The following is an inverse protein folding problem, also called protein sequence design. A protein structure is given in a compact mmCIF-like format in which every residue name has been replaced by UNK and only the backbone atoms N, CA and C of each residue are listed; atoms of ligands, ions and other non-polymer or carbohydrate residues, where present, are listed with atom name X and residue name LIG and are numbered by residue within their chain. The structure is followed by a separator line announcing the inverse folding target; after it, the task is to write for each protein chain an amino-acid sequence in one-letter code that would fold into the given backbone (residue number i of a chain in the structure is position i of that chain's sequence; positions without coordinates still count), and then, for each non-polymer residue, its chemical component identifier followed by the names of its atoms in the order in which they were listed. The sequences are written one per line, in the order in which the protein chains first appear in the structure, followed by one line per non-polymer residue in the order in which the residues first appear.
data_IF_923887746205
#
_entry.id   IF_923887746205
#
_cell.length_a   1.000
_cell.length_b   1.000
_cell.length_c   1.000
_cell.angle_alpha   90.00
_cell.angle_beta   90.00
_cell.angle_gamma   90.00
#
_symmetry.space_group_name_H-M   'P 1'
#
loop_
_entity.id
_entity.type
_entity.pdbx_description
1 polymer ?
#
# COMPACT_ATOMS: atom_id res chain seq x y z
N UNK A 1 3.86 4.16 21.73
CA UNK A 1 4.62 3.48 22.64
C UNK A 1 5.51 4.23 21.70
N UNK A 2 7.13 4.72 22.77
CA UNK A 2 8.01 5.13 21.71
C UNK A 2 8.93 4.23 21.59
N UNK A 3 10.05 4.35 20.69
CA UNK A 3 10.72 3.53 19.53
C UNK A 3 10.96 1.96 20.31
N UNK A 4 10.33 1.25 20.08
CA UNK A 4 10.60 -0.12 20.52
C UNK A 4 12.01 -1.01 20.09
N UNK A 5 12.35 0.05 19.06
CA UNK A 5 13.71 -0.41 18.59
C UNK A 5 14.87 0.03 19.45
N UNK A 6 14.53 0.71 20.43
CA UNK A 6 15.42 1.34 21.21
C UNK A 6 15.39 0.48 22.64
N UNK A 7 14.38 -0.23 22.67
CA UNK A 7 14.10 -1.05 24.15
C UNK A 7 13.75 -2.61 24.57
N UNK A 8 14.09 -3.04 23.14
CA UNK A 8 14.62 -4.42 22.85
C UNK A 8 15.59 -5.07 22.32
N UNK A 9 16.20 -6.44 22.73
CA UNK A 9 17.52 -6.90 22.56
C UNK A 9 18.68 -5.79 22.54
N UNK A 10 18.55 -5.09 23.68
CA UNK A 10 19.95 -4.36 23.48
C UNK A 10 21.40 -5.10 23.73
N UNK A 11 21.07 -6.14 24.45
CA UNK A 11 22.42 -6.81 24.22
C UNK A 11 22.74 -7.76 23.58
N UNK A 12 21.99 -7.17 22.05
CA UNK A 12 22.48 -8.17 20.71
C UNK A 12 23.00 -7.02 20.32
N UNK A 13 24.23 -7.27 19.39
CA UNK A 13 24.91 -6.50 18.42
C UNK A 13 24.22 -5.75 17.69
N UNK A 14 24.35 -4.36 16.95
CA UNK A 14 23.38 -3.74 15.80
C UNK A 14 22.69 -5.05 14.92
N UNK A 15 23.60 -5.66 14.21
CA UNK A 15 23.18 -6.40 13.30
C UNK A 15 22.54 -7.75 13.68
N UNK A 16 22.65 -8.44 14.44
CA UNK A 16 22.29 -9.27 14.96
C UNK A 16 20.18 -8.99 15.39
N UNK A 17 20.44 -7.43 15.57
CA UNK A 17 19.07 -7.24 16.27
C UNK A 17 18.15 -6.81 15.16
N UNK A 18 19.23 -6.17 14.24
CA UNK A 18 18.44 -5.81 12.66
C UNK A 18 17.78 -7.01 11.69
N UNK A 19 18.71 -8.23 11.98
CA UNK A 19 18.20 -9.46 11.21
C UNK A 19 17.27 -9.72 11.85
N UNK A 20 17.02 -10.42 13.12
CA UNK A 20 16.14 -10.71 13.98
C UNK A 20 14.59 -10.14 14.11
N UNK A 21 14.66 -8.79 13.94
CA UNK A 21 13.94 -7.68 14.04
C UNK A 21 12.92 -7.58 12.45
N UNK A 22 13.57 -8.16 11.35
CA UNK A 22 13.38 -8.49 9.94
C UNK A 22 12.52 -9.58 10.33
N UNK A 23 13.23 -10.40 10.71
CA UNK A 23 12.84 -11.56 10.36
C UNK A 23 11.19 -11.88 11.34
N UNK A 24 11.28 -11.03 12.63
CA UNK A 24 10.24 -11.82 13.72
C UNK A 24 8.92 -10.71 12.99
N UNK A 25 9.18 -9.74 12.24
CA UNK A 25 8.24 -8.68 11.37
C UNK A 25 7.38 -9.78 10.27
N UNK A 26 8.22 -10.60 9.30
CA UNK A 26 7.65 -11.27 8.29
C UNK A 26 7.22 -12.43 8.98
N UNK A 27 7.81 -12.73 10.44
CA UNK A 27 7.06 -13.99 10.79
C UNK A 27 5.43 -13.85 11.68
N UNK A 28 5.53 -12.99 11.84
CA UNK A 28 3.94 -12.25 13.00
C UNK A 28 3.31 -12.04 11.40
N UNK A 29 3.51 -11.40 10.26
CA UNK A 29 2.69 -11.30 9.26
C UNK A 29 1.97 -12.76 8.42
N UNK A 30 2.93 -13.81 8.51
CA UNK A 30 2.81 -15.04 8.61
C UNK A 30 1.58 -15.75 9.17
N UNK A 31 1.64 -15.55 10.54
CA UNK A 31 1.16 -16.17 11.39
C UNK A 31 0.53 -15.05 12.54
N UNK A 32 -0.55 -14.15 11.55
CA UNK A 32 -1.28 -13.14 12.56
C UNK A 32 -2.38 -13.78 13.25
N UNK A 33 -3.06 -14.95 13.34
CA UNK A 33 -4.01 -15.66 14.11
C UNK A 33 -3.34 -16.03 15.28
N UNK A 34 -1.98 -16.08 15.55
CA UNK A 34 -1.34 -16.47 17.05
C UNK A 34 -1.18 -14.93 17.93
N UNK A 35 -2.00 -15.75 18.73
CA UNK A 35 -1.09 -14.73 20.13
C UNK A 35 0.03 -14.69 20.51
N UNK A 36 0.69 -13.53 20.54
CA UNK A 36 2.07 -13.57 20.97
C UNK A 36 2.97 -14.51 22.14
N UNK A 37 2.63 -15.29 23.50
CA UNK A 37 2.72 -16.40 23.50
C UNK A 37 2.70 -17.21 22.49
N UNK A 38 1.63 -17.78 21.76
CA UNK A 38 1.79 -18.87 20.86
C UNK A 38 3.27 -18.48 19.82
N UNK A 39 3.16 -17.27 19.33
CA UNK A 39 3.96 -16.89 18.13
C UNK A 39 5.98 -17.01 18.98
N UNK A 40 5.56 -17.00 20.19
CA UNK A 40 6.99 -17.02 21.12
C UNK A 40 7.59 -18.50 20.95
N UNK A 41 6.66 -18.96 21.32
CA UNK A 41 6.59 -20.78 21.45
C UNK A 41 6.80 -21.67 20.10
N UNK A 42 5.98 -20.88 18.78
CA UNK A 42 6.76 -21.38 17.57
C UNK A 42 7.46 -20.47 17.29
N UNK A 43 8.18 -19.45 17.23
CA UNK A 43 9.69 -18.88 16.79
C UNK A 43 10.53 -19.80 17.75
N UNK A 44 10.65 -20.48 18.85
CA UNK A 44 11.62 -20.87 19.47
C UNK A 44 11.36 -22.68 19.22
N UNK A 45 10.62 -22.98 18.51
CA UNK A 45 10.31 -24.65 17.98
C UNK A 45 10.76 -24.85 16.60
N UNK A 46 10.13 -23.24 16.25
CA UNK A 46 10.65 -23.41 14.28
C UNK A 46 12.97 -23.53 14.63
N UNK A 47 13.17 -22.35 15.66
CA UNK A 47 14.57 -22.41 15.63
C UNK A 47 15.03 -23.75 16.11
N UNK A 48 14.60 -24.08 16.95
CA UNK A 48 15.31 -25.21 17.69
C UNK A 48 14.87 -26.64 16.47
N UNK A 49 14.58 -26.77 15.47
CA UNK A 49 14.54 -27.66 14.67
C UNK A 49 15.26 -27.44 13.15
N UNK A 50 15.29 -25.98 13.12
CA UNK A 50 16.18 -25.66 12.41
C UNK A 50 18.10 -25.89 12.86
N UNK A 51 18.53 -25.84 13.69
CA UNK A 51 19.00 -26.21 14.59
C UNK A 51 19.31 -27.87 14.22
N UNK A 52 18.41 -28.44 14.49
CA UNK A 52 18.75 -30.05 14.65
C UNK A 52 19.05 -30.13 13.36
N UNK A 53 18.45 -29.80 12.26
CA UNK A 53 18.48 -29.65 10.84
C UNK A 53 20.16 -29.41 10.44
N UNK A 54 20.47 -29.17 11.36
CA UNK A 54 22.32 -28.32 10.84
C UNK A 54 22.01 -26.87 10.20
N UNK A 55 21.01 -26.10 10.19
CA UNK A 55 21.22 -25.06 9.65
C UNK A 55 20.25 -23.94 10.21
N UNK A 56 20.35 -23.59 11.90
CA UNK A 56 20.11 -22.52 12.47
C UNK A 56 19.94 -20.94 11.48
N UNK A 57 19.04 -19.92 11.87
CA UNK A 57 18.74 -18.92 10.88
C UNK A 57 19.35 -18.11 11.71
N UNK A 58 19.15 -17.91 13.61
CA UNK A 58 19.97 -17.36 14.54
C UNK A 58 20.53 -17.98 15.59
N UNK A 59 21.90 -18.45 14.88
CA UNK A 59 22.70 -19.20 16.05
C UNK A 59 22.72 -18.64 17.72
N UNK A 60 22.69 -16.93 17.47
CA UNK A 60 22.68 -16.30 18.59
C UNK A 60 21.30 -16.34 19.53
N UNK A 61 19.97 -16.47 18.90
CA UNK A 61 19.16 -16.90 19.19
C UNK A 61 18.92 -17.54 20.76
N UNK A 62 19.57 -18.78 20.11
CA UNK A 62 19.58 -20.56 20.49
C UNK A 62 19.75 -20.33 21.80
N UNK A 63 20.64 -19.83 21.68
CA UNK A 63 22.00 -19.46 23.18
C UNK A 63 21.07 -18.53 24.35
N UNK A 64 19.87 -17.73 23.80
CA UNK A 64 19.02 -16.93 24.50
C UNK A 64 17.62 -17.53 25.02
N UNK A 65 16.93 -18.43 24.29
CA UNK A 65 16.12 -19.34 24.38
C UNK A 65 15.77 -19.83 25.66
N UNK A 66 17.13 -19.66 27.00
CA UNK A 66 16.50 -19.73 28.35
C UNK A 66 16.57 -18.50 28.99
N UNK A 67 17.20 -17.26 28.27
CA UNK A 67 16.86 -16.07 28.87
C UNK A 67 15.75 -15.25 28.92
N UNK A 68 15.15 -15.22 30.17
CA UNK A 68 13.83 -14.29 30.42
C UNK A 68 14.22 -12.67 29.74
N UNK A 69 15.27 -12.32 29.59
CA UNK A 69 15.40 -10.69 29.15
C UNK A 69 14.95 -10.81 27.30
N UNK A 70 15.28 -11.96 26.86
CA UNK A 70 14.96 -12.32 25.61
C UNK A 70 13.62 -12.42 24.97
N UNK A 71 12.94 -13.38 26.27
CA UNK A 71 11.54 -13.70 25.96
C UNK A 71 10.77 -12.83 26.50
N UNK A 72 11.04 -11.92 26.98
CA UNK A 72 10.67 -10.44 27.61
C UNK A 72 10.31 -9.87 26.63
N UNK A 73 11.66 -9.73 25.86
CA UNK A 73 11.66 -8.89 24.80
C UNK A 73 11.10 -9.15 23.39
N UNK A 74 11.31 -10.56 22.93
CA UNK A 74 10.16 -11.13 22.00
C UNK A 74 8.88 -10.84 22.42
N UNK A 75 8.52 -11.32 23.14
CA UNK A 75 6.79 -10.80 23.67
C UNK A 75 6.15 -8.99 23.29
N UNK A 76 7.24 -8.29 24.15
CA UNK A 76 6.80 -7.19 24.19
C UNK A 76 7.21 -6.51 22.57
N UNK A 77 8.40 -6.78 21.76
CA UNK A 77 8.59 -6.55 20.01
C UNK A 77 7.20 -7.79 19.49
N UNK A 78 6.39 -8.87 19.77
CA UNK A 78 5.36 -9.04 19.21
C UNK A 78 3.91 -8.20 19.39
N UNK A 79 3.67 -7.78 20.03
CA UNK A 79 2.51 -6.88 20.74
C UNK A 79 2.63 -5.73 19.84
N UNK A 80 4.08 -5.01 20.21
CA UNK A 80 4.09 -4.14 18.88
C UNK A 80 4.21 -4.13 17.81
N UNK A 81 4.53 -5.20 17.13
CA UNK A 81 3.95 -5.09 15.90
C UNK A 81 2.58 -5.65 15.48
N UNK A 82 1.63 -6.27 16.33
CA UNK A 82 -0.01 -6.87 16.16
C UNK A 82 -0.18 -4.92 16.55
N UNK A 83 0.25 -4.42 17.34
CA UNK A 83 -0.40 -2.85 17.49
C UNK A 83 -0.02 -2.28 16.60
N UNK A 84 0.99 -1.86 15.21
CA UNK A 84 1.90 -2.00 14.36
C UNK A 84 0.89 -1.88 13.49
N UNK A 85 0.49 -3.25 13.35
CA UNK A 85 -0.81 -3.59 12.43
C UNK A 85 -1.94 -3.08 11.93
N UNK A 86 -2.76 -2.92 13.52
CA UNK A 86 -4.01 -2.54 13.69
C UNK A 86 -4.22 -0.66 13.36
N UNK A 87 -2.55 -0.37 13.77
CA UNK A 87 -2.41 1.41 13.45
C UNK A 87 -2.78 1.53 12.03
N UNK A 88 -1.67 0.83 11.65
CA UNK A 88 -1.95 0.60 9.54
C UNK A 88 -3.21 0.48 9.37
N UNK A 89 -4.52 -0.77 9.74
CA UNK A 89 -5.68 -0.67 9.18
C UNK A 89 -6.26 0.57 9.74
N UNK A 90 -6.03 1.21 10.85
CA UNK A 90 -7.13 2.39 11.36
C UNK A 90 -6.91 3.69 10.60
N UNK A 91 -5.70 3.50 9.87
CA UNK A 91 -5.03 4.59 9.30
C UNK A 91 -5.54 4.45 7.94
N UNK A 92 -5.52 3.54 6.87
CA UNK A 92 -6.60 3.52 5.93
C UNK A 92 -7.22 3.66 5.36
N UNK A 93 -8.64 4.48 5.71
CA UNK A 93 -9.65 5.14 5.43
C UNK A 93 -9.18 6.59 5.18
N UNK A 94 -8.48 7.33 6.57
CA UNK A 94 -8.03 8.64 6.20
C UNK A 94 -6.80 8.42 4.70
N UNK A 95 -5.84 7.64 4.99
CA UNK A 95 -5.04 7.69 3.64
C UNK A 95 -5.65 7.50 1.94
N UNK A 96 -6.80 6.81 1.84
CA UNK A 96 -7.43 6.84 0.83
C UNK A 96 -8.17 7.93 0.29
N UNK A 97 -8.77 8.46 1.64
CA UNK A 97 -9.49 9.73 1.54
C UNK A 97 -8.53 10.49 1.32
N UNK A 98 -7.00 11.18 1.79
CA UNK A 98 -6.71 11.81 1.18
C UNK A 98 -5.87 11.35 -0.38
N UNK A 99 -5.48 10.25 -0.52
CA UNK A 99 -5.27 10.19 -2.15
C UNK A 99 -6.50 10.10 -2.64
N UNK A 100 -7.73 10.49 -2.63
CA UNK A 100 -8.82 10.41 -3.31
C UNK A 100 -9.07 11.97 -3.62
N UNK A 101 -8.47 12.97 -2.78
CA UNK A 101 -8.26 14.14 -3.11
C UNK A 101 -7.60 14.71 -3.82
N UNK A 102 -6.14 14.09 -3.56
CA UNK A 102 -5.18 14.18 -4.80
C UNK A 102 -4.84 13.91 -6.31
N UNK A 103 -5.40 12.80 -6.17
CA UNK A 103 -6.78 12.58 -7.64
C UNK A 103 -7.20 13.69 -8.35
N UNK A 104 -8.50 13.80 -7.71
CA UNK A 104 -9.26 14.84 -7.52
C UNK A 104 -8.41 16.31 -8.64
N UNK A 105 -7.72 16.77 -7.39
CA UNK A 105 -6.93 18.00 -7.42
C UNK A 105 -5.73 18.17 -8.87
N UNK A 106 -5.40 16.58 -8.87
CA UNK A 106 -4.87 16.39 -10.45
C UNK A 106 -5.90 16.35 -11.49
N UNK A 107 -7.02 15.97 -11.29
CA UNK A 107 -7.71 15.82 -12.27
C UNK A 107 -8.46 17.16 -12.73
N UNK A 108 -8.42 18.09 -11.93
CA UNK A 108 -8.94 19.44 -11.98
C UNK A 108 -8.20 20.37 -12.28
N UNK A 109 -6.35 20.22 -12.31
CA UNK A 109 -5.55 20.63 -12.77
C UNK A 109 -5.37 20.81 -13.92
N UNK A 110 -5.69 19.24 -14.45
CA UNK A 110 -5.48 18.90 -15.36
C UNK A 110 -6.12 19.51 -16.57
N UNK A 111 -7.76 19.65 -16.28
CA UNK A 111 -8.77 19.90 -16.60
C UNK A 111 -8.95 21.58 -17.41
N UNK A 112 -8.45 22.35 -15.94
CA UNK A 112 -8.37 23.67 -16.13
C UNK A 112 -7.49 23.86 -17.47
N UNK A 113 -5.80 23.11 -17.55
CA UNK A 113 -4.97 22.98 -18.58
C UNK A 113 -5.48 23.04 -19.65
N UNK A 114 -6.15 22.11 -20.07
CA UNK A 114 -7.02 21.76 -20.98
C UNK A 114 -8.08 22.88 -21.66
N UNK A 115 -8.65 23.10 -20.66
CA UNK A 115 -9.70 24.43 -21.03
C UNK A 115 -9.26 25.61 -21.44
N UNK A 116 -7.75 25.71 -21.09
CA UNK A 116 -7.37 27.21 -22.09
C UNK A 116 -6.72 27.00 -23.45
N UNK A 117 -6.42 25.52 -23.57
CA UNK A 117 -5.65 25.39 -24.66
C UNK A 117 -6.51 24.68 -26.27
N UNK A 118 -6.28 25.61 -27.19
CA UNK A 118 -7.25 25.24 -28.51
C UNK A 118 -6.44 23.34 -29.03
N UNK A 119 -7.35 22.70 -29.41
CA UNK A 119 -7.36 21.67 -30.02
C UNK A 119 -6.37 21.62 -31.12
N UNK A 120 -5.65 19.92 -30.68
CA UNK A 120 -4.26 19.65 -32.07
C UNK A 120 -5.41 19.18 -32.89
N UNK A 121 -4.71 19.11 -34.29
CA UNK A 121 -5.02 18.96 -35.45
C UNK A 121 -5.30 16.95 -35.48
N UNK A 122 -4.83 15.99 -34.76
CA UNK A 122 -4.99 15.06 -34.21
C UNK A 122 -5.86 14.57 -33.34
N UNK A 123 -6.40 15.31 -32.60
CA UNK A 123 -7.60 15.39 -31.96
C UNK A 123 -8.89 15.87 -32.75
N UNK A 124 -8.50 16.66 -33.32
CA UNK A 124 -9.89 16.99 -33.87
C UNK A 124 -10.45 15.67 -35.08
N UNK A 125 -9.30 15.09 -36.31
CA UNK A 125 -9.46 14.07 -36.59
C UNK A 125 -9.65 13.15 -36.00
N UNK A 126 -9.49 12.61 -35.02
CA UNK A 126 -9.82 11.40 -33.85
C UNK A 126 -10.90 11.59 -33.45
N UNK A 127 -11.89 13.03 -33.05
CA UNK A 127 -13.43 13.13 -33.13
C UNK A 127 -13.84 13.18 -34.15
N UNK A 128 -13.46 13.57 -35.46
CA UNK A 128 -14.17 12.86 -36.29
C UNK A 128 -14.30 11.95 -37.20
N UNK A 129 -13.57 11.00 -36.82
CA UNK A 129 -13.51 9.24 -36.83
C UNK A 129 -14.51 8.80 -35.50
N UNK A 130 -14.47 9.35 -34.39
CA UNK A 130 -15.48 8.55 -33.05
C UNK A 130 -16.71 9.11 -33.91
N UNK A 131 -17.12 10.14 -34.61
CA UNK A 131 -18.66 10.88 -34.44
C UNK A 131 -18.95 9.78 -35.69
N UNK A 132 -17.56 9.82 -36.70
CA UNK A 132 -18.37 8.71 -38.09
C UNK A 132 -18.63 7.68 -38.07
N UNK A 133 -17.99 7.05 -36.76
CA UNK A 133 -17.74 5.50 -36.25
C UNK A 133 -19.32 5.16 -35.28
N UNK A 134 -19.68 5.63 -34.74
CA UNK A 134 -20.90 6.48 -33.70
C UNK A 134 -22.01 7.10 -34.56
N UNK A 135 -21.98 6.80 -35.52
CA UNK A 135 -23.38 7.87 -36.28
C UNK A 135 -23.53 9.54 -35.65
N UNK A 136 -22.79 9.72 -35.22
CA UNK A 136 -23.39 10.76 -34.11
C UNK A 136 -23.04 12.13 -34.72
N UNK A 137 -23.58 13.11 -35.29
CA UNK A 137 -23.60 14.62 -35.33
C UNK A 137 -22.71 15.10 -34.99
N UNK A 138 -21.54 15.98 -35.56
CA UNK A 138 -20.55 16.56 -35.06
C UNK A 138 -20.87 18.04 -34.14
N UNK A 139 -20.52 18.30 -32.97
CA UNK A 139 -20.66 19.81 -32.81
C UNK A 139 -19.95 21.04 -33.41
N UNK A 140 -20.32 21.86 -32.78
CA UNK A 140 -19.30 23.11 -33.65
C UNK A 140 -17.98 23.40 -32.67
N UNK A 141 -16.96 23.29 -33.92
CA UNK A 141 -15.35 23.56 -33.70
C UNK A 141 -14.73 24.70 -33.16
N UNK A 142 -15.77 25.78 -33.20
CA UNK A 142 -15.42 26.99 -33.27
C UNK A 142 -15.57 27.63 -31.61
N UNK A 143 -14.23 28.29 -30.98
CA UNK A 143 -14.02 28.50 -29.36
C UNK A 143 -13.76 26.86 -28.68
N UNK A 144 -13.97 26.01 -29.32
CA UNK A 144 -14.03 24.73 -28.69
C UNK A 144 -12.33 24.33 -28.50
N UNK A 145 -12.65 23.81 -27.21
CA UNK A 145 -10.99 24.02 -25.98
C UNK A 145 -10.52 22.35 -26.57
N UNK A 146 -9.54 21.69 -25.99
CA UNK A 146 -9.08 20.40 -25.42
C UNK A 146 -9.75 19.67 -24.55
N UNK A 147 -9.92 19.99 -23.71
CA UNK A 147 -11.08 19.66 -22.66
C UNK A 147 -12.87 19.66 -23.57
N UNK A 148 -13.32 20.35 -24.24
CA UNK A 148 -14.83 20.30 -24.95
C UNK A 148 -14.56 18.77 -25.68
N UNK A 149 -13.45 18.61 -26.73
CA UNK A 149 -13.66 17.68 -27.05
C UNK A 149 -13.30 16.12 -26.56
N UNK A 150 -12.17 16.80 -25.43
CA UNK A 150 -11.73 15.53 -25.00
C UNK A 150 -13.78 14.72 -24.15
N UNK A 151 -14.11 15.57 -23.38
CA UNK A 151 -15.45 15.52 -22.82
C UNK A 151 -16.40 14.89 -23.95
N UNK A 152 -16.73 15.59 -25.24
CA UNK A 152 -17.41 14.87 -26.84
C UNK A 152 -17.04 13.58 -26.93
N UNK A 153 -15.81 13.07 -26.82
CA UNK A 153 -15.43 11.72 -27.12
C UNK A 153 -15.50 10.83 -26.26
N UNK A 154 -16.00 11.64 -24.88
CA UNK A 154 -16.15 10.52 -23.75
C UNK A 154 -17.70 10.46 -23.56
N UNK A 155 -18.04 10.88 -23.65
CA UNK A 155 -19.89 11.37 -24.03
C UNK A 155 -20.24 10.01 -25.13
N UNK A 156 -19.23 10.07 -26.36
CA UNK A 156 -19.99 8.95 -27.47
C UNK A 156 -19.49 7.69 -27.39
N UNK A 157 -18.36 7.66 -26.52
CA UNK A 157 -17.08 6.17 -26.45
C UNK A 157 -17.85 5.63 -25.07
N UNK A 158 -18.38 6.53 -23.65
CA UNK A 158 -18.49 5.88 -22.99
C UNK A 158 -20.10 6.77 -22.40
N UNK A 159 -21.32 6.11 -22.83
CA UNK A 159 -22.38 6.74 -22.72
C UNK A 159 -22.86 6.70 -21.35
N UNK A 160 -23.03 7.71 -20.34
CA UNK A 160 -23.63 7.30 -19.13
C UNK A 160 -25.05 7.04 -19.25
N UNK A 161 -24.68 5.68 -18.74
CA UNK A 161 -26.17 4.54 -18.10
C UNK A 161 -26.97 5.89 -17.47
N UNK A 162 -28.46 6.03 -18.14
CA UNK A 162 -29.36 6.90 -17.38
C UNK A 162 -29.54 5.86 -15.93
N UNK A 163 -29.32 6.17 -15.10
CA UNK A 163 -29.83 5.71 -13.61
C UNK A 163 -31.16 6.06 -13.73
N UNK A 164 -32.17 5.01 -14.25
CA UNK A 164 -33.37 4.92 -13.86
C UNK A 164 -33.98 5.22 -12.30
N UNK A 165 -33.82 6.02 -11.79
CA UNK A 165 -34.54 6.27 -10.85
C UNK A 165 -36.00 7.18 -11.10
#
# INVERSE_FOLDING_TARGET
MQYIKNSVFLYLTPRQRSQLVSFLRSFVKKHQKLSENELTDKFIEEENYYSEVGSPHFEFALENFSNEEFLRDLKKFFSYIFWELEQKEAQKPLIERQKAIQKEARKRANDYKMSKLKPTKKQLWYYEKVCKAHNVAQKPLEGATRLDLRNWIMDIIEPEEESDD
#
